data_IF_964134864049
#
_entry.id   IF_964134864049
#
_cell.length_a   1.000
_cell.length_b   1.000
_cell.length_c   1.000
_cell.angle_alpha   90.00
_cell.angle_beta   90.00
_cell.angle_gamma   90.00
#
_symmetry.space_group_name_H-M   'P 1'
#
loop_
_entity.id
_entity.type
_entity.pdbx_description
1 polymer ?
#
# COMPACT_ATOMS: atom_id res chain seq x y z
N UNK A 1 2.19 4.45 8.92
CA UNK A 1 1.20 3.90 7.86
C UNK A 1 2.87 3.25 7.11
N UNK A 2 2.26 2.07 6.19
CA UNK A 2 3.17 1.87 5.48
C UNK A 2 2.71 2.50 4.06
N UNK A 3 4.04 2.86 2.95
CA UNK A 3 4.24 3.63 2.19
C UNK A 3 4.39 4.91 1.92
N UNK A 4 4.47 5.38 0.92
CA UNK A 4 5.40 7.17 0.85
C UNK A 4 6.33 7.23 0.19
N UNK A 5 6.17 8.18 -1.26
CA UNK A 5 6.42 8.72 -1.81
C UNK A 5 8.01 8.87 -1.63
N UNK A 6 8.41 9.95 -0.91
CA UNK A 6 9.47 9.99 -0.16
C UNK A 6 10.06 8.74 0.64
N UNK A 7 9.63 7.90 0.79
CA UNK A 7 10.43 6.58 1.21
C UNK A 7 10.83 5.90 0.10
N UNK A 8 9.81 5.97 -0.82
CA UNK A 8 10.47 4.92 -2.10
C UNK A 8 11.46 6.38 -2.89
N UNK A 9 11.34 7.17 -2.47
CA UNK A 9 12.68 8.07 -3.41
C UNK A 9 14.05 7.71 -2.38
N UNK A 10 13.94 7.75 -0.94
CA UNK A 10 14.89 7.07 -0.21
C UNK A 10 15.60 5.72 -0.46
N UNK A 11 14.14 5.10 -0.86
CA UNK A 11 14.91 3.46 -1.12
C UNK A 11 15.62 3.50 -2.18
N UNK A 12 15.68 4.28 -3.24
CA UNK A 12 15.80 3.95 -4.72
C UNK A 12 16.97 5.57 -4.62
N UNK A 13 17.42 5.88 -4.35
CA UNK A 13 18.80 6.85 -3.59
C UNK A 13 20.20 5.82 -3.04
N UNK A 14 19.41 5.27 -2.28
CA UNK A 14 19.78 4.04 -1.47
C UNK A 14 20.78 2.78 -2.32
N UNK A 15 19.57 2.29 -3.29
CA UNK A 15 20.24 1.60 -4.00
C UNK A 15 21.31 2.33 -5.22
N UNK A 16 20.90 3.29 -5.62
CA UNK A 16 22.43 4.22 -6.48
C UNK A 16 23.85 4.78 -5.94
N UNK A 17 23.26 4.73 -4.62
CA UNK A 17 24.75 4.83 -3.59
C UNK A 17 25.20 3.78 -3.38
N UNK A 18 24.62 2.56 -3.87
CA UNK A 18 25.79 0.67 -3.51
C UNK A 18 26.72 0.82 -4.61
N UNK A 19 26.54 2.00 -5.44
CA UNK A 19 28.04 2.02 -6.53
C UNK A 19 27.45 1.15 -7.73
N UNK A 20 26.37 1.09 -7.87
CA UNK A 20 25.64 -0.02 -8.99
C UNK A 20 24.82 1.31 -9.95
N UNK A 21 24.88 1.30 -11.34
CA UNK A 21 24.24 2.18 -11.92
C UNK A 21 22.55 1.60 -11.78
N UNK A 22 21.43 2.53 -11.55
CA UNK A 22 20.22 2.05 -11.08
C UNK A 22 18.79 3.12 -11.87
N UNK A 23 18.71 2.31 -12.66
CA UNK A 23 17.14 2.95 -13.00
C UNK A 23 15.98 3.31 -12.48
N UNK A 24 14.88 3.92 -12.27
CA UNK A 24 13.76 3.68 -11.74
C UNK A 24 12.46 3.70 -13.06
N UNK A 25 11.73 2.67 -12.80
CA UNK A 25 10.80 2.81 -14.05
C UNK A 25 9.87 2.45 -13.16
N UNK A 26 8.14 3.24 -14.11
CA UNK A 26 6.95 3.15 -13.42
C UNK A 26 6.20 2.01 -14.48
N UNK A 27 5.37 1.40 -13.73
CA UNK A 27 4.32 0.73 -14.85
C UNK A 27 2.57 0.69 -14.90
N UNK A 28 2.78 2.69 -14.04
CA UNK A 28 1.35 2.98 -14.72
C UNK A 28 0.55 2.88 -13.36
N UNK A 29 -1.02 3.27 -13.69
CA UNK A 29 -1.89 3.37 -12.51
C UNK A 29 -1.35 4.34 -11.38
N UNK A 30 -0.94 5.25 -11.59
CA UNK A 30 -0.05 5.81 -10.51
C UNK A 30 -0.56 7.19 -9.83
N UNK A 31 -1.50 7.83 -10.95
CA UNK A 31 -1.92 8.99 -10.10
C UNK A 31 -3.61 9.43 -9.51
N UNK A 32 -3.90 8.36 -10.41
CA UNK A 32 -5.59 7.95 -9.85
C UNK A 32 -6.00 7.04 -9.43
N UNK A 33 -6.97 6.80 -8.49
CA UNK A 33 -7.51 5.71 -8.23
C UNK A 33 -9.08 4.96 -8.85
N UNK A 34 -9.40 5.99 -9.62
CA UNK A 34 -9.87 5.72 -10.16
C UNK A 34 -10.43 6.64 -11.58
N UNK A 35 -11.44 5.90 -12.71
CA UNK A 35 -11.31 7.12 -13.96
C UNK A 35 -12.68 7.75 -14.03
N UNK A 36 -13.64 7.12 -12.69
CA UNK A 36 -14.60 8.67 -13.11
C UNK A 36 -14.19 9.79 -11.81
N UNK A 37 -14.46 10.30 -12.41
CA UNK A 37 -13.70 12.12 -11.15
C UNK A 37 -15.12 12.73 -10.98
N UNK A 38 -15.63 13.47 -10.20
CA UNK A 38 -16.43 14.75 -9.65
C UNK A 38 -15.93 15.63 -9.98
N UNK A 39 -16.96 16.85 -10.62
CA UNK A 39 -16.47 18.12 -11.23
C UNK A 39 -15.68 18.12 -9.81
N UNK A 40 -16.30 18.45 -9.05
CA UNK A 40 -15.65 19.04 -7.43
C UNK A 40 -14.12 18.20 -6.68
N UNK A 41 -13.99 16.86 -7.76
CA UNK A 41 -12.83 16.51 -6.93
C UNK A 41 -11.71 16.66 -8.32
N UNK A 42 -11.65 17.32 -9.63
CA UNK A 42 -11.07 17.21 -10.60
C UNK A 42 -9.18 18.30 -10.55
N UNK A 43 -10.10 19.42 -9.35
CA UNK A 43 -9.00 20.37 -9.13
C UNK A 43 -7.61 20.07 -7.93
N UNK A 44 -8.61 19.25 -7.20
CA UNK A 44 -7.80 18.29 -6.04
C UNK A 44 -6.80 17.20 -6.78
N UNK A 45 -7.23 16.56 -7.52
CA UNK A 45 -6.75 15.29 -8.35
C UNK A 45 -5.71 15.61 -9.12
N UNK A 46 -5.69 17.00 -9.95
CA UNK A 46 -4.96 17.21 -10.90
C UNK A 46 -3.60 17.99 -10.06
N UNK A 47 -4.14 18.48 -9.11
CA UNK A 47 -2.87 18.90 -7.95
C UNK A 47 -2.12 17.69 -7.39
N UNK A 48 -2.99 16.86 -7.13
CA UNK A 48 -2.36 15.20 -6.52
C UNK A 48 -1.18 14.96 -7.28
N UNK A 49 -1.93 14.64 -8.92
CA UNK A 49 -1.06 14.14 -9.77
C UNK A 49 0.14 14.81 -9.97
N UNK A 50 0.25 16.55 -10.32
CA UNK A 50 1.30 17.05 -10.33
C UNK A 50 2.63 16.86 -9.40
N UNK A 51 1.99 16.88 -7.84
CA UNK A 51 3.00 16.76 -7.03
C UNK A 51 3.80 15.36 -7.01
N UNK A 52 2.87 14.63 -7.57
CA UNK A 52 3.17 12.92 -7.95
C UNK A 52 4.47 13.37 -8.71
N UNK A 53 3.87 13.70 -9.71
CA UNK A 53 4.52 14.17 -10.96
C UNK A 53 5.97 14.68 -10.68
N UNK A 54 5.96 15.75 -10.03
CA UNK A 54 7.19 16.38 -9.73
C UNK A 54 8.33 15.55 -8.58
N UNK A 55 7.49 14.57 -8.07
CA UNK A 55 8.45 13.62 -7.10
C UNK A 55 8.83 12.74 -7.71
N UNK A 56 8.07 12.57 -9.02
CA UNK A 56 8.76 11.09 -10.13
C UNK A 56 10.15 12.08 -10.89
N UNK A 57 9.93 12.95 -10.90
CA UNK A 57 11.11 13.87 -11.93
C UNK A 57 12.82 13.77 -10.50
N UNK A 58 12.20 14.19 -9.16
CA UNK A 58 13.28 14.38 -7.98
C UNK A 58 13.72 12.81 -8.30
N UNK A 59 13.19 11.74 -8.39
CA UNK A 59 13.34 10.33 -8.19
C UNK A 59 13.91 9.85 -9.78
N UNK A 60 14.44 11.12 -10.56
CA UNK A 60 14.81 10.79 -11.94
C UNK A 60 14.17 9.30 -12.35
N UNK A 61 12.81 9.39 -12.64
CA UNK A 61 12.33 8.31 -13.56
C UNK A 61 12.40 8.38 -15.00
N UNK A 62 12.81 7.62 -15.13
CA UNK A 62 13.34 6.82 -16.85
C UNK A 62 12.58 6.91 -17.65
N UNK A 63 11.39 5.79 -17.12
CA UNK A 63 10.56 5.52 -18.60
C UNK A 63 9.65 5.17 -17.16
N UNK A 64 7.96 5.50 -17.72
CA UNK A 64 6.86 5.73 -17.38
C UNK A 64 5.37 5.03 -18.24
N UNK A 65 4.85 3.96 -17.88
CA UNK A 65 3.93 3.63 -19.20
C UNK A 65 2.55 3.75 -18.48
N UNK A 66 1.47 4.53 -18.48
CA UNK A 66 0.61 5.21 -18.38
C UNK A 66 -0.86 3.75 -18.24
N UNK A 67 -1.43 2.94 -16.99
CA UNK A 67 -2.02 2.12 -16.84
C UNK A 67 -3.60 3.14 -17.19
N UNK A 68 -4.65 2.11 -17.20
CA UNK A 68 -6.06 2.84 -17.54
C UNK A 68 -6.30 3.79 -16.60
N UNK A 69 -5.82 3.82 -15.28
CA UNK A 69 -6.21 5.05 -14.26
C UNK A 69 -5.93 6.21 -14.39
N UNK A 70 -4.37 6.30 -15.10
CA UNK A 70 -4.04 7.75 -15.40
C UNK A 70 -5.03 8.50 -16.38
N UNK A 71 -5.54 8.00 -17.71
CA UNK A 71 -6.30 8.56 -18.27
C UNK A 71 -7.59 9.18 -17.60
N UNK A 72 -7.80 9.32 -16.22
CA UNK A 72 -9.03 9.87 -15.76
C UNK A 72 -8.94 11.07 -16.25
N UNK A 73 -8.40 12.08 -16.77
CA UNK A 73 -8.05 13.63 -16.98
C UNK A 73 -7.79 13.79 -18.00
N UNK A 74 -7.60 12.79 -19.07
CA UNK A 74 -7.35 12.56 -20.45
C UNK A 74 -5.74 12.81 -20.28
N UNK A 75 -5.48 12.95 -21.72
CA UNK A 75 -4.19 12.71 -22.60
C UNK A 75 -3.02 13.95 -22.51
N UNK A 76 -4.34 14.93 -22.90
CA UNK A 76 -3.87 15.93 -22.59
C UNK A 76 -3.16 17.12 -21.10
N UNK A 77 -4.12 16.31 -20.13
CA UNK A 77 -3.45 16.75 -19.17
C UNK A 77 -2.64 15.89 -18.57
N UNK A 78 -2.28 14.38 -19.03
CA UNK A 78 -0.89 13.73 -18.47
C UNK A 78 -0.04 14.03 -19.20
N UNK A 79 -0.06 14.32 -20.57
CA UNK A 79 0.99 15.06 -21.64
C UNK A 79 1.76 16.08 -20.34
N UNK A 80 0.62 17.37 -20.36
CA UNK A 80 1.25 18.11 -18.79
C UNK A 80 2.05 18.06 -18.31
N UNK A 81 1.67 16.86 -17.14
CA UNK A 81 2.83 16.25 -16.48
C UNK A 81 4.36 15.91 -16.54
N UNK A 82 5.00 16.30 -18.08
CA UNK A 82 6.18 16.40 -18.37
C UNK A 82 7.14 14.75 -18.17
N UNK A 83 6.51 14.11 -17.73
CA UNK A 83 7.16 12.75 -17.39
C UNK A 83 7.32 12.05 -19.19
N UNK A 84 8.62 11.05 -18.50
CA UNK A 84 9.06 10.51 -19.52
C UNK A 84 8.10 8.97 -20.30
N UNK A 85 6.93 9.53 -20.56
CA UNK A 85 5.86 8.46 -21.11
C UNK A 85 6.48 7.71 -21.98
N UNK A 86 5.92 6.59 -22.32
CA UNK A 86 6.61 5.33 -22.99
C UNK A 86 4.31 5.29 -23.59
N UNK A 87 3.95 5.15 -24.55
CA UNK A 87 2.55 5.10 -24.86
C UNK A 87 2.88 3.46 -25.15
N UNK A 88 1.73 2.71 -25.20
CA UNK A 88 1.95 1.16 -25.55
C UNK A 88 2.16 1.03 -26.97
N UNK A 89 2.79 0.22 -27.44
CA UNK A 89 4.26 0.07 -28.82
C UNK A 89 5.44 1.12 -28.84
N UNK A 90 5.76 1.70 -28.02
CA UNK A 90 6.68 2.73 -28.05
C UNK A 90 7.75 1.73 -27.00
N UNK A 91 8.92 2.06 -27.57
CA UNK A 91 10.22 1.05 -26.89
C UNK A 91 11.10 2.71 -26.27
N UNK A 92 12.21 2.37 -25.72
CA UNK A 92 13.15 2.95 -25.13
C UNK A 92 14.58 2.15 -24.76
N UNK A 93 15.41 2.80 -25.57
CA UNK A 93 16.65 2.05 -25.01
C UNK A 93 17.65 3.03 -24.06
N UNK A 94 18.01 2.26 -23.32
CA UNK A 94 18.61 3.22 -21.80
C UNK A 94 20.07 2.59 -22.00
N UNK A 95 21.32 3.24 -21.81
CA UNK A 95 22.20 3.11 -21.24
C UNK A 95 22.51 2.96 -20.02
N UNK A 96 23.06 2.25 -19.10
CA UNK A 96 22.88 1.81 -17.55
C UNK A 96 24.30 1.13 -17.40
N UNK A 97 25.21 1.89 -17.02
CA UNK A 97 26.81 1.35 -16.46
C UNK A 97 27.45 0.55 -17.85
N UNK A 98 26.78 1.79 -19.01
CA UNK A 98 27.66 0.69 -19.67
C UNK A 98 27.35 -0.87 -20.78
N UNK A 99 25.87 -0.87 -19.97
CA UNK A 99 24.95 -1.84 -20.31
C UNK A 99 23.81 -0.90 -21.06
N UNK A 100 23.25 -1.82 -22.36
CA UNK A 100 21.87 -1.53 -22.61
C UNK A 100 20.85 -2.25 -22.23
N UNK A 101 19.64 -1.91 -21.90
CA UNK A 101 18.41 -1.77 -20.97
C UNK A 101 17.35 -1.47 -22.16
N UNK A 102 16.70 -2.27 -22.36
CA UNK A 102 15.36 -2.04 -23.22
C UNK A 102 14.29 -1.99 -22.43
N UNK A 103 13.41 -0.87 -22.77
CA UNK A 103 11.74 -0.73 -21.88
C UNK A 103 10.61 -0.52 -23.18
N UNK A 104 10.09 -1.50 -23.00
CA UNK A 104 8.57 -1.75 -24.03
C UNK A 104 7.61 -1.85 -23.14
N UNK A 105 6.64 -0.35 -23.70
CA UNK A 105 5.68 -0.45 -23.21
C UNK A 105 4.36 -0.93 -23.67
N UNK A 106 3.26 -2.05 -23.26
CA UNK A 106 2.53 -2.75 -24.00
C UNK A 106 0.99 -2.56 -23.56
N UNK A 107 0.06 -3.01 -24.41
CA UNK A 107 -1.28 -3.10 -23.90
C UNK A 107 -1.57 -5.15 -23.95
N UNK A 108 -0.96 -5.28 -24.25
CA UNK A 108 -0.86 -6.84 -24.38
C UNK A 108 0.55 -7.65 -24.68
N UNK A 109 0.66 -9.35 -24.88
CA UNK A 109 1.47 -10.00 -24.90
C UNK A 109 1.86 -9.36 -26.25
N UNK A 110 1.58 -9.60 -27.34
CA UNK A 110 1.83 -9.35 -28.68
C UNK A 110 2.75 -8.01 -28.63
N UNK A 111 1.97 -6.80 -28.41
CA UNK A 111 2.44 -5.69 -28.55
C UNK A 111 4.09 -5.56 -27.55
N UNK A 112 3.80 -6.03 -26.73
CA UNK A 112 5.50 -6.00 -25.63
C UNK A 112 6.20 -7.41 -26.80
N UNK A 113 6.07 -8.06 -27.10
CA UNK A 113 6.29 -8.72 -27.99
C UNK A 113 7.04 -8.12 -29.38
N UNK A 114 6.81 -7.15 -29.89
CA UNK A 114 6.89 -6.36 -30.58
C UNK A 114 8.08 -5.62 -30.23
N UNK A 115 7.90 -5.16 -29.67
CA UNK A 115 8.82 -4.15 -29.03
C UNK A 115 10.24 -4.59 -28.38
N UNK A 116 10.14 -6.03 -28.01
CA UNK A 116 10.96 -6.45 -27.18
C UNK A 116 12.00 -6.93 -28.42
N UNK A 117 11.27 -7.18 -29.40
CA UNK A 117 11.97 -7.95 -30.68
C UNK A 117 12.80 -6.71 -31.20
N UNK A 118 12.27 -5.82 -31.64
CA UNK A 118 13.00 -4.18 -31.86
C UNK A 118 13.88 -3.54 -31.26
N UNK A 119 13.83 -4.04 -29.62
CA UNK A 119 15.01 -3.92 -28.52
C UNK A 119 16.36 -4.59 -28.37
N UNK A 120 16.22 -6.04 -28.94
CA UNK A 120 16.75 -7.04 -29.16
C UNK A 120 17.62 -6.71 -30.35
N UNK A 121 16.95 -6.77 -31.36
CA UNK A 121 17.45 -5.55 -32.85
C UNK A 121 18.56 -4.69 -32.71
N UNK A 122 18.18 -4.04 -31.49
CA UNK A 122 18.73 -2.41 -31.38
C UNK A 122 20.22 -2.93 -30.43
N UNK A 123 20.03 -4.06 -29.69
CA UNK A 123 21.51 -4.60 -28.56
C UNK A 123 21.09 -4.79 -27.20
N UNK A 124 19.74 -4.50 -26.98
CA UNK A 124 19.37 -4.25 -25.68
C UNK A 124 20.06 -6.29 -25.08
N UNK A 125 20.74 -5.85 -23.91
CA UNK A 125 21.21 -6.92 -23.42
C UNK A 125 19.98 -7.74 -22.27
N UNK A 126 19.27 -6.45 -21.81
CA UNK A 126 17.70 -6.83 -20.82
C UNK A 126 16.42 -5.75 -21.31
N UNK A 127 15.58 -6.69 -21.00
CA UNK A 127 14.33 -5.76 -21.43
C UNK A 127 13.17 -6.05 -20.44
N UNK A 128 12.70 -4.40 -20.49
CA UNK A 128 11.70 -4.79 -19.19
C UNK A 128 10.32 -4.46 -19.95
N UNK A 129 9.11 -4.99 -19.62
CA UNK A 129 8.06 -4.81 -20.37
C UNK A 129 7.65 -4.00 -19.20
N UNK A 130 6.81 -2.54 -19.58
CA UNK A 130 6.04 -1.79 -18.85
C UNK A 130 4.26 -2.07 -18.95
N UNK A 131 3.86 -2.58 -17.89
CA UNK A 131 2.31 -3.06 -18.47
C UNK A 131 1.10 -2.67 -17.31
N UNK A 132 0.39 -1.49 -17.94
CA UNK A 132 -0.23 -1.21 -16.78
C UNK A 132 -2.13 -2.21 -17.04
N UNK A 133 -1.96 -3.64 -17.35
CA UNK A 133 -2.83 -4.31 -17.35
C UNK A 133 -2.94 -5.46 -16.37
N UNK A 134 -3.87 -6.38 -16.80
CA UNK A 134 -3.74 -7.65 -15.49
C UNK A 134 -2.70 -8.48 -16.26
N UNK A 135 -1.74 -8.88 -14.65
CA UNK A 135 -0.52 -10.15 -15.71
C UNK A 135 -0.76 -11.17 -16.04
N UNK A 136 -2.00 -11.64 -15.92
CA UNK A 136 -2.59 -13.24 -17.02
C UNK A 136 -2.63 -12.26 -18.61
N UNK A 137 -2.77 -11.11 -19.08
CA UNK A 137 -2.45 -10.88 -20.39
C UNK A 137 -1.37 -10.78 -20.62
N UNK A 138 -0.26 -10.57 -20.08
CA UNK A 138 0.82 -10.11 -20.26
C UNK A 138 2.04 -11.20 -20.07
N UNK A 139 1.60 -12.51 -19.35
CA UNK A 139 2.63 -13.28 -19.14
C UNK A 139 2.97 -14.57 -20.32
N UNK A 140 2.73 -14.29 -21.49
CA UNK A 140 3.40 -14.61 -22.36
C UNK A 140 4.04 -14.15 -23.91
N UNK A 141 4.57 -12.81 -23.35
CA UNK A 141 5.22 -12.05 -24.45
C UNK A 141 6.84 -12.23 -24.36
N UNK A 142 6.94 -12.60 -25.80
CA UNK A 142 8.25 -13.47 -26.00
C UNK A 142 9.46 -12.11 -25.95
N UNK A 143 10.95 -12.37 -25.60
CA UNK A 143 11.77 -11.62 -25.95
C UNK A 143 11.91 -10.28 -24.97
N UNK A 144 10.78 -10.81 -23.69
CA UNK A 144 11.03 -9.69 -22.72
C UNK A 144 11.88 -10.66 -21.51
N UNK A 145 12.24 -9.90 -20.63
CA UNK A 145 13.07 -10.67 -19.13
C UNK A 145 12.22 -11.23 -18.11
N UNK A 146 11.65 -9.63 -18.39
CA UNK A 146 10.61 -9.51 -17.10
C UNK A 146 9.61 -8.51 -17.32
N UNK A 147 8.56 -8.72 -16.89
CA UNK A 147 7.12 -7.22 -16.83
C UNK A 147 6.75 -6.86 -15.90
N UNK A 148 7.06 -5.79 -15.43
CA UNK A 148 6.57 -4.92 -14.22
C UNK A 148 4.64 -4.58 -14.87
N UNK A 149 3.90 -5.36 -13.90
CA UNK A 149 2.29 -4.86 -14.30
C UNK A 149 2.14 -3.50 -13.17
N UNK A 150 1.77 -2.39 -13.87
CA UNK A 150 0.70 -1.41 -13.14
C UNK A 150 -0.36 -2.20 -12.06
N UNK A 151 -0.67 -2.16 -11.09
CA UNK A 151 -2.09 -2.57 -10.41
C UNK A 151 -2.81 -2.42 -11.07
N UNK A 152 -4.03 -3.22 -11.56
CA UNK A 152 -5.70 -3.09 -11.88
C UNK A 152 -6.61 -3.11 -10.66
N UNK A 153 -7.46 -2.27 -10.62
CA UNK A 153 -8.27 -2.31 -9.41
C UNK A 153 -9.07 -3.52 -9.20
N UNK A 154 -9.28 -4.19 -9.89
CA UNK A 154 -10.11 -5.27 -9.68
C UNK A 154 -8.82 -6.30 -8.61
N UNK A 155 -7.65 -5.91 -8.51
CA UNK A 155 -6.44 -7.32 -7.95
C UNK A 155 -6.44 -6.19 -6.62
N UNK A 156 -6.99 -5.96 -6.03
CA UNK A 156 -7.09 -5.69 -4.56
C UNK A 156 -7.68 -6.58 -3.87
N UNK A 157 -6.57 -7.68 -3.56
CA UNK A 157 -6.98 -8.88 -2.67
C UNK A 157 -6.09 -8.40 -1.16
N UNK A 158 -6.37 -9.29 -0.11
CA UNK A 158 -6.05 -9.16 1.03
C UNK A 158 -4.55 -9.52 1.36
N UNK A 159 -3.96 -10.59 -0.18
CA UNK A 159 -3.18 -11.87 0.49
C UNK A 159 -1.80 -11.66 -0.12
N UNK A 160 -1.85 -9.92 -0.52
CA UNK A 160 -0.02 -9.68 -0.93
C UNK A 160 0.37 -8.45 -0.17
N UNK A 161 0.76 -8.63 1.11
CA UNK A 161 1.77 -7.23 2.02
C UNK A 161 2.60 -6.89 0.77
N UNK A 162 3.32 -7.55 0.10
CA UNK A 162 4.58 -6.86 -0.07
C UNK A 162 4.53 -6.71 -1.70
N UNK A 163 3.62 -7.24 -2.74
CA UNK A 163 3.68 -6.99 -4.02
C UNK A 163 3.85 -8.94 -4.41
N UNK A 164 3.67 -9.34 -5.34
CA UNK A 164 3.98 -10.51 -5.78
C UNK A 164 4.26 -10.70 -7.26
N UNK A 165 5.48 -11.90 -7.41
CA UNK A 165 5.95 -12.58 -8.24
C UNK A 165 5.12 -13.88 -9.51
N UNK A 166 5.03 -13.74 -10.62
CA UNK A 166 4.37 -14.70 -11.27
C UNK A 166 5.32 -15.19 -12.22
N UNK A 167 5.33 -16.29 -11.25
CA UNK A 167 6.41 -17.38 -12.33
C UNK A 167 5.65 -17.75 -13.57
N UNK A 168 5.83 -17.41 -15.00
CA UNK A 168 5.09 -18.19 -16.08
C UNK A 168 6.70 -17.88 -17.11
N UNK A 169 6.33 -18.22 -18.31
CA UNK A 169 7.02 -18.15 -19.46
C UNK A 169 7.98 -16.92 -19.67
N UNK A 170 7.62 -16.00 -18.67
CA UNK A 170 7.93 -14.25 -18.54
C UNK A 170 7.46 -14.33 -17.23
N UNK A 171 8.45 -13.81 -16.65
CA UNK A 171 8.37 -13.64 -14.93
C UNK A 171 7.04 -12.25 -14.97
N UNK A 172 5.97 -12.02 -14.17
CA UNK A 172 5.77 -10.67 -13.83
C UNK A 172 5.90 -10.22 -12.86
N UNK A 173 6.40 -9.35 -12.39
CA UNK A 173 5.94 -8.65 -10.91
C UNK A 173 5.49 -7.48 -11.06
N UNK A 174 4.34 -7.13 -9.84
CA UNK A 174 3.18 -6.08 -9.60
C UNK A 174 3.81 -6.08 -8.35
N UNK A 175 3.42 -5.18 -8.01
CA UNK A 175 3.82 -4.36 -6.79
C UNK A 175 2.09 -4.19 -6.16
N UNK A 176 2.11 -3.25 -5.00
CA UNK A 176 0.92 -3.05 -4.12
C UNK A 176 0.13 -1.81 -4.68
N UNK A 177 -0.83 -1.22 -4.90
CA UNK A 177 -1.38 0.24 -4.73
C UNK A 177 -0.98 0.58 -3.71
N UNK A 178 -0.86 2.28 -3.98
CA UNK A 178 -0.63 3.37 -3.03
C UNK A 178 0.75 3.35 -2.74
N UNK A 179 1.77 2.60 -3.23
CA UNK A 179 3.36 3.11 -2.97
C UNK A 179 3.52 2.54 -1.71
N UNK A 180 3.24 1.41 -1.44
CA UNK A 180 3.71 0.66 -0.21
C UNK A 180 4.32 -0.02 -0.23
N UNK A 181 4.89 -0.31 -1.87
CA UNK A 181 6.15 -1.46 -1.95
C UNK A 181 7.02 -0.98 -3.12
N UNK A 182 8.71 -0.95 -3.16
CA UNK A 182 8.91 -1.31 -4.28
C UNK A 182 9.26 -2.51 -4.71
N UNK A 183 9.87 -2.60 -6.28
CA UNK A 183 10.29 -3.87 -6.82
C UNK A 183 11.90 -3.38 -6.93
N UNK A 184 12.86 -4.04 -6.46
CA UNK A 184 13.82 -4.06 -7.08
C UNK A 184 14.32 -5.45 -7.60
N UNK A 185 15.08 -5.07 -8.99
CA UNK A 185 15.43 -6.44 -10.20
C UNK A 185 17.22 -5.81 -10.03
N UNK A 186 17.70 -7.01 -9.79
CA UNK A 186 19.06 -6.80 -9.54
C UNK A 186 19.61 -7.12 -11.06
N UNK A 187 20.25 -7.22 -11.81
CA UNK A 187 20.38 -8.03 -13.41
C UNK A 187 22.38 -8.31 -12.92
N UNK A 188 22.82 -9.02 -13.10
CA UNK A 188 24.34 -9.45 -13.23
C UNK A 188 24.35 -10.11 -15.32
N UNK A 189 24.57 -9.20 -15.66
CA UNK A 189 24.70 -9.68 -17.53
C UNK A 189 25.48 -10.65 -17.70
N UNK A 190 25.86 -11.40 -18.14
CA UNK A 190 26.67 -12.64 -19.05
C UNK A 190 27.74 -11.82 -19.63
N UNK A 191 28.75 -12.45 -20.04
CA UNK A 191 29.72 -12.04 -20.73
C UNK A 191 29.52 -12.15 -22.03
N UNK A 192 28.76 -13.39 -22.47
CA UNK A 192 28.29 -13.59 -23.67
C UNK A 192 27.37 -12.37 -24.43
N UNK A 193 26.91 -11.72 -24.03
CA UNK A 193 25.68 -10.90 -24.42
C UNK A 193 24.17 -12.26 -23.89
N UNK A 194 24.50 -13.44 -23.86
CA UNK A 194 22.83 -14.18 -23.62
C UNK A 194 21.75 -13.58 -22.52
N UNK A 195 20.63 -13.27 -23.00
CA UNK A 195 19.62 -12.89 -21.98
C UNK A 195 19.72 -13.73 -20.83
N UNK A 196 19.35 -13.01 -19.39
CA UNK A 196 19.77 -13.46 -18.17
C UNK A 196 18.47 -13.83 -17.74
N UNK A 197 18.68 -14.93 -16.79
CA UNK A 197 17.42 -15.64 -16.60
C UNK A 197 17.18 -15.83 -15.04
N UNK A 198 15.76 -15.48 -15.09
CA UNK A 198 15.33 -15.49 -13.52
C UNK A 198 16.09 -16.35 -12.21
N UNK A 199 16.73 -16.16 -11.59
CA UNK A 199 17.26 -16.17 -10.31
C UNK A 199 16.72 -16.60 -9.31
N UNK A 200 16.74 -17.36 -8.19
CA UNK A 200 16.57 -17.41 -6.46
C UNK A 200 17.06 -16.06 -6.42
N UNK A 201 15.93 -15.32 -5.74
CA UNK A 201 16.35 -13.97 -5.09
C UNK A 201 16.23 -14.11 -3.75
N UNK A 202 16.69 -13.38 -2.73
CA UNK A 202 16.93 -13.42 -1.14
C UNK A 202 15.40 -13.69 -0.98
N UNK A 203 14.76 -13.04 -1.25
CA UNK A 203 13.39 -13.14 -1.04
C UNK A 203 12.78 -14.29 -1.02
N UNK A 204 12.78 -15.07 -1.80
CA UNK A 204 12.17 -16.21 -2.05
C UNK A 204 12.90 -17.37 -1.09
N UNK A 205 14.56 -17.24 -1.31
CA UNK A 205 14.93 -18.04 -0.10
C UNK A 205 14.49 -17.44 1.48
N UNK A 206 14.16 -16.39 1.90
CA UNK A 206 13.44 -16.22 2.99
C UNK A 206 11.89 -16.61 3.29
N UNK A 207 11.38 -16.58 2.57
CA UNK A 207 9.76 -16.91 2.32
C UNK A 207 10.21 -18.52 2.63
N UNK A 208 11.04 -19.50 1.88
CA UNK A 208 11.06 -20.63 1.94
C UNK A 208 11.52 -21.32 3.16
N UNK A 209 13.00 -20.27 3.90
CA UNK A 209 13.38 -20.28 5.04
C UNK A 209 11.87 -20.35 6.54
N UNK A 210 11.36 -19.64 6.06
CA UNK A 210 10.15 -19.00 6.99
C UNK A 210 9.33 -20.44 7.18
N UNK A 211 8.77 -20.36 5.59
CA UNK A 211 7.82 -22.05 5.65
C UNK A 211 8.45 -23.08 6.17
N UNK A 212 9.70 -23.41 6.20
CA UNK A 212 10.25 -24.72 6.20
C UNK A 212 9.95 -24.58 8.25
N UNK A 213 10.37 -23.49 8.59
CA UNK A 213 10.60 -22.91 10.09
C UNK A 213 9.03 -23.98 10.76
N UNK A 214 7.95 -22.90 10.18
CA UNK A 214 6.60 -23.40 10.20
C UNK A 214 6.43 -25.26 10.08
N UNK A 215 7.11 -25.45 9.40
CA UNK A 215 6.82 -27.33 9.31
C UNK A 215 7.52 -27.67 10.11
N UNK A 216 8.90 -27.45 10.39
CA UNK A 216 9.70 -28.13 11.36
C UNK A 216 8.89 -27.77 12.65
N UNK A 217 8.29 -26.59 13.21
CA UNK A 217 7.94 -26.51 14.40
C UNK A 217 6.09 -27.43 14.72
N UNK A 218 5.76 -27.61 13.54
CA UNK A 218 4.63 -28.58 13.17
C UNK A 218 5.09 -29.93 14.00
N UNK A 219 5.83 -30.30 13.12
CA UNK A 219 6.34 -31.96 13.28
C UNK A 219 7.44 -32.09 14.68
N UNK A 220 8.00 -30.92 14.92
CA UNK A 220 8.08 -31.47 16.36
C UNK A 220 7.30 -31.38 17.66
N UNK A 221 6.04 -30.41 17.25
CA UNK A 221 5.15 -29.90 18.16
C UNK A 221 4.15 -31.86 18.03
N UNK A 222 3.87 -32.36 16.91
CA UNK A 222 3.59 -33.82 16.68
C UNK A 222 4.17 -34.98 17.98
N UNK A 223 5.58 -34.76 17.35
CA UNK A 223 6.71 -35.61 18.14
C UNK A 223 6.43 -35.72 19.36
N UNK A 224 6.46 -34.75 20.24
CA UNK A 224 6.19 -34.34 21.68
C UNK A 224 4.51 -35.43 22.15
N UNK A 225 3.66 -35.45 21.20
CA UNK A 225 2.60 -36.18 21.31
C UNK A 225 2.98 -37.89 21.93
N UNK A 226 1.98 -37.53 23.26
CA UNK A 226 2.19 -39.19 23.83
C UNK A 226 1.75 -40.10 22.88
N UNK A 227 1.34 -41.75 22.86
CA UNK A 227 1.07 -42.53 21.96
C UNK A 227 1.72 -42.63 20.72
N UNK A 228 2.40 -42.40 20.18
CA UNK A 228 3.15 -42.28 18.64
C UNK A 228 3.29 -43.80 18.16
N UNK A 229 2.93 -44.42 17.48
CA UNK A 229 3.76 -45.55 16.79
C UNK A 229 5.23 -45.62 16.54
N UNK A 230 5.66 -46.52 16.72
CA UNK A 230 7.45 -46.59 16.10
C UNK A 230 7.23 -45.70 14.96
N UNK A 231 6.81 -46.49 14.05
CA UNK A 231 7.17 -46.20 12.65
C UNK A 231 6.88 -44.62 12.65
N UNK A 232 5.57 -43.99 13.01
CA UNK A 232 4.78 -42.71 12.75
C UNK A 232 6.52 -41.81 13.66
N UNK A 233 6.60 -41.90 15.04
CA UNK A 233 7.63 -41.38 15.31
C UNK A 233 9.11 -41.19 14.48
N UNK A 234 9.55 -42.60 13.89
CA UNK A 234 10.62 -42.81 12.94
C UNK A 234 10.80 -41.83 11.51
N UNK A 235 9.26 -41.72 10.82
CA UNK A 235 8.91 -41.16 10.10
C UNK A 235 9.01 -39.58 10.15
N UNK A 236 8.64 -39.12 11.47
CA UNK A 236 8.51 -37.42 11.98
C UNK A 236 9.84 -37.43 12.14
N UNK A 237 10.85 -37.73 12.91
CA UNK A 237 12.43 -37.62 13.05
C UNK A 237 13.25 -37.79 11.74
N UNK A 238 12.55 -38.46 11.14
CA UNK A 238 13.33 -38.38 9.37
C UNK A 238 12.98 -37.29 8.82
N UNK A 239 11.84 -36.63 9.06
CA UNK A 239 11.42 -35.52 8.01
C UNK A 239 12.17 -33.94 9.13
N UNK A 240 11.74 -34.22 10.15
CA UNK A 240 12.23 -33.18 11.19
C UNK A 240 13.80 -33.04 10.91
N UNK A 241 14.88 -33.97 10.54
CA UNK A 241 16.14 -33.99 10.57
C UNK A 241 16.47 -33.21 8.78
N UNK A 242 15.62 -33.82 7.75
CA UNK A 242 15.91 -33.54 5.91
C UNK A 242 15.21 -32.07 6.30
N UNK A 243 14.40 -31.09 7.21
CA UNK A 243 13.89 -29.27 7.26
C UNK A 243 14.74 -29.23 7.96
N UNK A 244 15.71 -29.90 8.84
CA UNK A 244 16.81 -28.86 9.73
C UNK A 244 18.04 -28.74 8.80
N UNK A 245 18.15 -29.75 7.48
CA UNK A 245 19.65 -29.90 6.65
C UNK A 245 19.22 -28.87 5.53
N UNK A 246 17.85 -29.08 5.64
CA UNK A 246 17.05 -27.94 3.95
C UNK A 246 17.45 -26.06 4.40
N UNK A 247 16.91 -26.05 5.52
CA UNK A 247 16.81 -24.59 6.42
C UNK A 247 18.55 -24.39 6.78
N UNK A 248 19.26 -25.07 6.89
CA UNK A 248 20.90 -24.71 6.42
C UNK A 248 21.06 -24.57 5.72
N UNK A 249 20.90 -25.03 4.36
CA UNK A 249 20.95 -24.77 2.94
C UNK A 249 20.58 -23.01 2.64
N UNK A 250 19.42 -23.43 3.17
CA UNK A 250 18.77 -22.22 2.78
C UNK A 250 19.11 -20.51 3.48
N UNK A 251 19.61 -21.20 4.54
CA UNK A 251 20.30 -19.97 5.76
C UNK A 251 21.81 -19.37 4.73
N UNK A 252 22.80 -20.70 4.81
CA UNK A 252 23.85 -20.23 3.64
C UNK A 252 23.41 -19.74 2.36
N UNK A 253 22.72 -20.00 1.59
CA UNK A 253 22.32 -19.16 0.24
C UNK A 253 21.93 -17.91 0.51
N UNK A 254 21.21 -17.64 1.68
CA UNK A 254 20.62 -16.09 2.22
C UNK A 254 21.86 -15.10 2.29
N UNK A 255 23.15 -15.60 2.44
CA UNK A 255 24.18 -15.33 3.16
C UNK A 255 25.01 -14.85 1.14
N UNK A 256 24.95 -15.42 0.44
CA UNK A 256 25.16 -15.23 -0.87
C UNK A 256 24.76 -14.08 -1.77
N UNK A 257 25.24 -12.86 -1.30
CA UNK A 257 24.33 -11.80 -2.12
C UNK A 257 24.67 -11.67 -3.59
N UNK A 258 26.06 -12.35 -3.97
CA UNK A 258 26.74 -12.30 -5.53
C UNK A 258 25.87 -12.71 -6.49
N UNK A 259 25.15 -11.94 -7.30
CA UNK A 259 24.44 -13.07 -8.83
C UNK A 259 25.63 -13.38 -9.36
N UNK A 260 24.80 -14.72 -9.67
CA UNK A 260 25.77 -15.22 -11.22
C UNK A 260 25.96 -14.48 -12.45
N UNK A 261 27.06 -14.11 -13.06
CA UNK A 261 26.54 -13.53 -14.19
C UNK A 261 25.84 -14.17 -15.47
N UNK A 262 24.68 -13.70 -16.07
CA UNK A 262 23.54 -13.87 -17.11
C UNK A 262 22.33 -14.27 -16.08
N UNK A 263 22.71 -13.72 -15.43
CA UNK A 263 20.94 -13.94 -13.64
C UNK A 263 20.72 -13.17 -13.50
N UNK A 264 19.21 -12.53 -13.04
CA UNK A 264 18.81 -11.83 -12.10
C UNK A 264 17.80 -11.64 -11.11
N UNK A 265 17.56 -11.18 -10.14
CA UNK A 265 16.58 -11.70 -9.22
C UNK A 265 15.63 -10.56 -8.95
N UNK A 266 14.21 -10.61 -8.23
CA UNK A 266 13.56 -9.62 -8.24
C UNK A 266 12.63 -9.61 -6.51
N UNK A 267 13.40 -8.31 -5.81
CA UNK A 267 13.22 -8.65 -4.13
C UNK A 267 12.10 -7.43 -4.23
N UNK A 268 10.59 -7.92 -3.30
CA UNK A 268 10.06 -6.68 -3.05
C UNK A 268 10.21 -5.72 -1.58
N UNK A 269 10.19 -4.67 -1.24
CA UNK A 269 10.79 -4.14 -0.45
C UNK A 269 9.13 -3.13 -0.24
N UNK A 270 8.72 -3.23 1.08
CA UNK A 270 7.80 -2.91 1.75
C UNK A 270 8.82 -1.67 2.37
N UNK A 271 7.48 -0.43 1.66
CA UNK A 271 7.80 0.74 2.53
C UNK A 271 7.39 0.91 3.95
N UNK A 272 8.19 0.57 4.74
CA UNK A 272 7.75 0.42 6.42
C UNK A 272 7.88 2.03 7.13
N UNK A 273 6.66 2.55 7.99
CA UNK A 273 6.68 3.47 9.32
C UNK A 273 8.40 3.88 9.32
N UNK A 274 9.41 2.83 9.62
CA UNK A 274 10.57 3.33 10.42
C UNK A 274 11.53 3.80 9.15
N UNK A 275 11.28 3.10 7.88
CA UNK A 275 11.65 4.07 6.76
C UNK A 275 12.29 5.22 6.74
N UNK A 276 13.32 5.56 6.51
CA UNK A 276 13.35 6.84 6.18
C UNK A 276 12.98 7.43 5.34
N UNK A 277 13.19 8.80 4.69
CA UNK A 277 12.09 9.89 4.04
C UNK A 277 13.30 10.35 2.88
N UNK A 278 13.01 10.80 1.36
CA UNK A 278 14.17 11.96 0.96
C UNK A 278 12.83 13.39 1.29
N UNK A 279 13.93 14.13 1.90
CA UNK A 279 13.53 15.50 2.69
C UNK A 279 13.37 16.23 1.16
N UNK A 280 13.55 16.12 -0.04
CA UNK A 280 13.08 16.96 -0.76
C UNK A 280 11.94 16.61 -1.63
N UNK A 281 11.73 15.31 -1.87
CA UNK A 281 9.96 14.78 -1.78
C UNK A 281 8.97 14.98 -0.87
N UNK A 282 9.55 14.95 0.47
CA UNK A 282 8.88 15.48 1.75
C UNK A 282 8.25 16.82 1.78
N UNK A 283 9.24 17.60 0.75
CA UNK A 283 8.97 18.99 0.87
C UNK A 283 7.79 18.97 -0.34
N UNK A 284 7.52 18.26 -1.66
CA UNK A 284 6.87 18.69 -2.38
C UNK A 284 5.20 18.02 -2.03
N UNK A 285 5.47 16.59 -1.23
CA UNK A 285 4.47 16.74 -0.68
C UNK A 285 3.65 17.53 0.57
N UNK A 286 4.17 17.96 1.41
CA UNK A 286 4.31 19.25 2.45
C UNK A 286 3.93 20.13 1.87
N UNK A 287 4.23 20.71 0.57
CA UNK A 287 3.74 21.97 -0.19
C UNK A 287 2.73 21.33 -0.59
N UNK A 288 1.70 20.20 -1.39
CA UNK A 288 1.10 20.09 -1.63
C UNK A 288 -0.27 19.46 -0.67
N UNK A 289 0.05 18.96 0.63
CA UNK A 289 -0.56 18.81 1.62
C UNK A 289 -1.34 20.49 2.32
N UNK A 290 -0.37 21.56 2.08
CA UNK A 290 -0.36 22.39 3.12
C UNK A 290 -1.53 23.66 1.78
N UNK A 291 -1.23 23.39 0.60
CA UNK A 291 -2.19 23.61 -0.51
C UNK A 291 -3.89 23.15 -1.07
N UNK A 292 -3.86 21.78 -0.39
CA UNK A 292 -4.78 20.84 -0.16
C UNK A 292 -5.90 21.52 1.16
N UNK A 293 -5.24 21.70 2.15
CA UNK A 293 -5.35 21.73 3.04
C UNK A 293 -6.28 23.90 3.49
N UNK A 294 -5.69 24.72 2.75
CA UNK A 294 -6.21 25.81 2.22
C UNK A 294 -7.55 26.02 1.50
N UNK A 295 -7.17 24.81 0.56
CA UNK A 295 -8.65 25.01 -0.80
C UNK A 295 -9.28 24.30 0.38
N UNK A 296 -9.21 23.34 0.66
CA UNK A 296 -10.38 22.13 1.99
C UNK A 296 -11.19 23.51 2.41
N UNK A 297 -10.30 24.69 2.95
CA UNK A 297 -10.85 25.29 4.37
C UNK A 297 -11.60 26.24 3.46
N UNK A 298 -11.09 26.96 2.67
CA UNK A 298 -11.75 27.75 1.66
C UNK A 298 -13.11 27.45 1.38
N UNK A 299 -13.27 26.55 0.27
CA UNK A 299 -14.24 25.75 0.15
C UNK A 299 -15.45 25.26 0.99
N UNK A 300 -14.59 24.81 2.17
CA UNK A 300 -16.15 24.38 3.53
C UNK A 300 -16.44 26.11 4.20
N UNK A 301 -15.47 27.23 4.15
CA UNK A 301 -15.99 28.28 4.33
C UNK A 301 -17.19 28.84 3.78
N UNK A 302 -16.85 29.13 2.48
CA UNK A 302 -17.96 29.64 1.34
C UNK A 302 -19.05 28.58 0.98
N UNK A 303 -18.90 27.49 0.79
CA UNK A 303 -20.02 26.58 0.38
C UNK A 303 -20.67 25.35 1.65
N UNK A 304 -20.00 25.02 2.49
CA UNK A 304 -19.77 23.91 3.43
C UNK A 304 -21.17 24.43 4.49
N UNK A 305 -22.22 23.30 4.10
CA UNK A 305 -23.18 23.41 4.57
C UNK A 305 -23.51 22.68 6.43
N UNK A 306 -23.80 23.22 7.33
CA UNK A 306 -23.29 22.10 8.53
C UNK A 306 -24.44 21.08 8.08
N UNK A 307 -24.28 19.80 8.81
CA UNK A 307 -24.78 18.79 8.69
C UNK A 307 -26.58 19.21 9.52
N UNK A 308 -27.30 18.78 8.59
CA UNK A 308 -28.83 18.71 9.13
C UNK A 308 -28.83 18.34 10.46
N UNK A 309 -29.97 19.03 11.33
CA UNK A 309 -30.19 17.94 12.46
C UNK A 309 -31.13 16.83 12.41
N UNK A 310 -31.12 16.01 13.87
CA UNK A 310 -32.08 15.04 12.91
C UNK A 310 -32.90 14.97 13.36
N UNK A 311 -33.58 14.18 12.87
CA UNK A 311 -35.59 14.03 12.63
C UNK A 311 -35.97 14.06 14.16
N UNK A 312 -37.08 14.57 14.25
CA UNK A 312 -37.76 14.55 15.71
C UNK A 312 -38.10 12.69 15.74
N UNK A 313 -37.30 13.15 17.36
CA UNK A 313 -37.59 11.34 17.69
C UNK A 313 -35.88 10.64 17.52
N UNK A 314 -35.09 11.35 16.80
CA UNK A 314 -34.17 10.54 16.69
C UNK A 314 -33.06 11.43 17.52
N UNK A 315 -31.78 10.66 17.77
CA UNK A 315 -30.51 10.84 18.36
C UNK A 315 -29.93 11.83 18.10
N UNK A 316 -29.10 12.69 19.13
CA UNK A 316 -28.07 13.62 18.22
C UNK A 316 -26.65 12.95 18.50
N UNK A 317 -25.42 13.82 18.01
CA UNK A 317 -24.35 13.32 18.39
C UNK A 317 -24.00 13.97 19.30
N UNK A 318 -23.52 14.08 20.70
CA UNK A 318 -23.04 14.97 21.98
C UNK A 318 -21.74 15.10 21.94
N UNK A 319 -20.64 13.88 21.64
CA UNK A 319 -19.52 14.36 21.42
C UNK A 319 -19.25 13.57 22.84
N UNK A 320 -17.55 13.00 23.00
CA UNK A 320 -16.89 12.13 23.93
C UNK A 320 -16.73 12.73 25.60
N UNK A 321 -16.87 13.96 25.96
CA UNK A 321 -16.81 14.80 27.20
C UNK A 321 -18.30 14.21 27.52
N UNK A 322 -19.34 14.18 27.13
CA UNK A 322 -20.55 13.56 27.35
C UNK A 322 -21.10 12.24 28.77
N UNK A 323 -20.06 11.56 28.10
CA UNK A 323 -19.48 10.24 28.45
C UNK A 323 -19.08 10.00 29.93
N UNK A 324 -18.44 11.46 30.05
CA UNK A 324 -17.16 11.04 31.32
C UNK A 324 -17.63 10.87 32.60
N UNK A 325 -18.65 11.50 32.67
CA UNK A 325 -19.71 11.75 34.15
C UNK A 325 -20.03 10.26 34.82
N UNK A 326 -20.54 9.47 33.59
CA UNK A 326 -21.46 8.29 33.76
C UNK A 326 -20.74 7.35 33.40
N UNK A 327 -19.83 6.97 33.00
CA UNK A 327 -18.85 6.24 32.20
C UNK A 327 -17.14 6.24 32.81
N UNK A 328 -16.84 6.65 33.90
CA UNK A 328 -15.11 7.18 34.06
C UNK A 328 -14.53 6.18 33.69
N UNK A 329 -14.26 5.08 34.34
CA UNK A 329 -13.74 3.62 34.30
C UNK A 329 -13.36 3.54 32.48
N UNK A 330 -14.06 3.67 31.82
CA UNK A 330 -14.42 3.34 30.16
C UNK A 330 -13.62 4.55 29.30
N UNK A 331 -14.06 5.64 30.13
CA UNK A 331 -13.11 6.72 29.34
C UNK A 331 -12.02 6.90 29.51
N UNK A 332 -11.55 6.20 31.02
CA UNK A 332 -10.29 6.26 32.01
C UNK A 332 -9.29 5.36 30.63
N UNK A 333 -10.32 4.71 30.38
CA UNK A 333 -9.60 3.61 29.43
C UNK A 333 -8.97 3.90 27.89
N UNK A 334 -10.41 4.81 27.24
CA UNK A 334 -10.47 5.41 25.86
C UNK A 334 -9.13 6.37 26.16
N UNK A 335 -9.06 7.37 27.00
CA UNK A 335 -7.96 7.84 26.74
C UNK A 335 -6.46 7.77 26.68
N UNK A 336 -6.02 6.56 26.82
CA UNK A 336 -5.13 6.15 26.69
C UNK A 336 -5.28 5.17 25.22
N UNK A 337 -5.85 5.27 24.58
CA UNK A 337 -6.35 4.41 23.19
C UNK A 337 -5.55 5.02 22.21
N UNK A 338 -5.41 5.01 20.98
CA UNK A 338 -4.89 5.59 20.07
C UNK A 338 -6.28 6.43 19.55
N UNK A 339 -7.29 6.38 19.46
CA UNK A 339 -8.46 6.47 19.10
C UNK A 339 -8.64 8.12 19.75
N UNK A 340 -8.27 8.45 21.16
CA UNK A 340 -8.40 9.40 21.56
C UNK A 340 -7.46 10.38 20.99
N UNK A 341 -6.52 10.19 20.09
CA UNK A 341 -5.73 10.72 20.00
C UNK A 341 -5.77 10.64 18.12
N UNK A 342 -6.77 10.41 17.56
CA UNK A 342 -6.56 9.93 16.15
C UNK A 342 -6.49 11.38 15.27
N UNK A 343 -7.13 12.64 16.08
CA UNK A 343 -7.56 14.14 15.01
C UNK A 343 -6.10 14.95 15.18
N UNK A 344 -5.36 14.44 16.32
CA UNK A 344 -4.00 15.23 16.43
C UNK A 344 -2.76 14.69 15.98
N UNK A 345 -3.40 13.51 15.01
CA UNK A 345 -2.18 12.78 14.11
C UNK A 345 -2.44 13.41 12.94
N UNK A 346 -3.93 14.18 12.40
CA UNK A 346 -4.07 14.73 11.32
C UNK A 346 -3.84 16.07 10.93
N UNK A 347 -3.69 16.93 11.80
CA UNK A 347 -3.15 17.70 12.81
C UNK A 347 -2.02 18.10 12.48
N UNK A 348 -1.32 17.28 12.99
CA UNK A 348 0.25 16.69 12.64
C UNK A 348 0.58 16.70 11.41
N UNK A 349 -0.17 16.20 10.86
CA UNK A 349 0.07 15.90 8.91
C UNK A 349 -0.03 16.89 8.38
N UNK A 350 -1.26 17.86 9.07
CA UNK A 350 -1.76 18.86 7.94
C UNK A 350 -2.49 18.31 7.14
N UNK A 351 -3.81 17.51 8.00
CA UNK A 351 -4.21 16.83 7.16
C UNK A 351 -5.94 16.69 7.63
N UNK A 352 -6.29 17.56 8.73
CA UNK A 352 -7.46 17.73 9.47
C UNK A 352 -8.36 18.39 8.63
N UNK A 353 -7.91 19.30 7.51
CA UNK A 353 -8.91 19.71 6.43
C UNK A 353 -9.09 18.73 5.19
N UNK A 354 -8.91 17.50 4.98
CA UNK A 354 -8.77 16.00 3.75
C UNK A 354 -10.00 15.36 4.26
N UNK A 355 -10.84 15.60 3.55
CA UNK A 355 -12.26 15.00 3.65
C UNK A 355 -12.13 13.38 3.66
N UNK A 356 -11.15 12.85 2.52
CA UNK A 356 -10.73 11.43 2.69
C UNK A 356 -9.94 10.64 4.28
N UNK A 357 -9.27 11.67 4.93
CA UNK A 357 -8.59 11.10 6.36
C UNK A 357 -10.21 11.63 7.18
N UNK A 358 -10.65 12.47 7.68
CA UNK A 358 -11.28 13.31 8.63
C UNK A 358 -12.84 12.36 8.68
N UNK A 359 -13.12 11.64 7.47
CA UNK A 359 -14.03 10.80 7.73
C UNK A 359 -13.92 9.33 8.98
N UNK A 360 -12.60 9.43 9.30
CA UNK A 360 -12.17 8.27 10.16
C UNK A 360 -12.13 9.08 11.41
N UNK A 361 -11.71 9.89 11.37
CA UNK A 361 -11.20 10.81 12.70
C UNK A 361 -12.01 11.87 13.49
N UNK A 362 -13.20 11.76 13.46
CA UNK A 362 -14.24 12.62 13.55
C UNK A 362 -15.76 11.78 13.70
N UNK A 363 -16.18 11.97 15.17
CA UNK A 363 -17.64 11.82 15.37
C UNK A 363 -18.95 12.18 14.05
N UNK A 364 -19.48 10.94 13.69
CA UNK A 364 -20.56 11.13 12.98
C UNK A 364 -20.47 12.38 11.48
N UNK A 365 -19.51 11.38 10.61
CA UNK A 365 -18.95 12.67 9.92
C UNK A 365 -20.29 12.33 8.42
N UNK A 366 -20.36 13.22 8.15
CA UNK A 366 -21.71 13.53 7.10
C UNK A 366 -22.86 12.68 8.02
N UNK A 367 -22.88 12.87 9.11
CA UNK A 367 -24.45 11.97 9.70
C UNK A 367 -25.11 13.00 10.11
N UNK A 368 -26.72 12.94 10.33
CA UNK A 368 -27.23 14.55 10.86
C UNK A 368 -26.53 15.09 12.22
N UNK A 369 -26.53 15.66 12.51
CA UNK A 369 -25.94 16.41 13.64
C UNK A 369 -24.30 15.80 14.36
N UNK A 370 -24.15 15.47 12.75
CA UNK A 370 -22.29 14.96 13.32
C UNK A 370 -21.74 16.33 12.08
N UNK A 371 -20.46 15.97 12.13
CA UNK A 371 -19.33 17.05 11.41
C UNK A 371 -19.82 16.76 9.77
N UNK A 372 -20.30 17.91 8.91
CA UNK A 372 -19.83 18.22 7.51
C UNK A 372 -19.16 18.97 6.85
N UNK A 373 -18.57 20.19 8.03
CA UNK A 373 -17.63 20.81 7.23
C UNK A 373 -16.34 20.95 8.39
N UNK A 374 -15.20 20.76 7.12
CA UNK A 374 -14.15 20.38 8.02
C UNK A 374 -13.21 21.55 8.89
N UNK A 375 -13.89 22.79 8.97
CA UNK A 375 -14.00 24.11 9.61
C UNK A 375 -14.41 24.03 10.99
N UNK A 376 -15.51 23.04 11.68
CA UNK A 376 -16.36 22.76 12.26
C UNK A 376 -16.50 21.54 12.84
N UNK A 377 -15.72 21.18 13.54
CA UNK A 377 -15.05 19.65 13.87
C UNK A 377 -15.72 19.62 15.57
N UNK A 378 -15.31 20.66 16.25
CA UNK A 378 -15.27 20.82 17.89
C UNK A 378 -15.34 20.08 18.68
N UNK A 379 -16.03 20.64 19.37
CA UNK A 379 -15.81 18.79 20.64
C UNK A 379 -16.63 17.23 19.87
N UNK A 380 -16.33 16.90 18.38
CA UNK A 380 -16.37 15.79 17.69
C UNK A 380 -15.03 15.15 17.41
N UNK A 381 -14.42 16.29 17.39
CA UNK A 381 -12.88 15.28 17.79
C UNK A 381 -12.32 14.62 17.73
N UNK A 382 -11.70 13.05 16.82
CA UNK A 382 -11.01 11.64 17.27
C UNK A 382 -11.79 10.69 17.13
N UNK A 383 -11.56 9.38 17.52
CA UNK A 383 -12.86 8.19 17.37
C UNK A 383 -13.62 8.33 18.54
N UNK A 384 -14.30 8.81 18.20
CA UNK A 384 -15.12 9.09 19.90
C UNK A 384 -15.93 7.60 20.68
N UNK A 385 -16.59 7.46 21.42
CA UNK A 385 -17.34 6.40 21.68
C UNK A 385 -18.52 6.47 21.46
N UNK A 386 -18.97 7.83 20.25
CA UNK A 386 -20.50 7.85 19.40
C UNK A 386 -19.89 6.78 17.93
N UNK A 387 -18.76 7.16 17.57
CA UNK A 387 -18.46 5.93 16.64
C UNK A 387 -18.67 4.82 16.83
N UNK A 388 -18.34 4.09 17.94
CA UNK A 388 -18.80 2.41 18.37
C UNK A 388 -20.18 2.36 18.65
N UNK A 389 -20.93 3.36 19.52
CA UNK A 389 -21.85 2.99 20.59
C UNK A 389 -22.83 3.74 19.72
N UNK A 390 -22.73 4.88 18.55
CA UNK A 390 -24.23 5.73 17.73
C UNK A 390 -24.52 6.89 18.51
N UNK A 391 -25.28 7.86 17.79
CA UNK A 391 -25.61 9.58 18.73
C UNK A 391 -26.30 9.01 19.89
N UNK A 392 -25.81 9.50 20.95
CA UNK A 392 -25.90 9.21 21.85
C UNK A 392 -27.12 10.84 22.72
N UNK A 393 -27.42 11.39 22.53
CA UNK A 393 -28.51 12.58 22.85
C UNK A 393 -29.18 11.56 23.80
N UNK A 394 -30.13 10.61 23.14
CA UNK A 394 -31.33 10.15 24.01
C UNK A 394 -30.82 9.61 25.32
N UNK A 395 -29.58 8.41 25.01
CA UNK A 395 -29.27 7.82 25.93
C UNK A 395 -28.53 8.61 27.34
N UNK A 396 -27.54 9.63 27.18
CA UNK A 396 -27.43 10.58 28.40
C UNK A 396 -28.27 11.35 28.90
N UNK A 397 -29.64 11.56 28.07
CA UNK A 397 -31.17 12.37 28.91
C UNK A 397 -31.64 11.23 29.62
N UNK A 398 -32.01 10.07 28.97
CA UNK A 398 -32.61 8.46 29.47
C UNK A 398 -31.68 7.60 31.09
N UNK A 399 -30.60 7.99 30.87
CA UNK A 399 -29.95 7.29 31.67
C UNK A 399 -29.91 5.74 31.56
N UNK A 400 -30.47 5.28 30.54
CA UNK A 400 -30.79 3.52 30.38
C UNK A 400 -29.39 2.74 29.20
N UNK A 401 -29.30 1.78 29.72
CA UNK A 401 -28.93 0.98 28.56
C UNK A 401 -29.83 1.13 27.04
N UNK A 402 -30.65 0.78 26.83
CA UNK A 402 -31.17 0.67 26.17
C UNK A 402 -31.72 1.47 25.49
N UNK A 403 -31.11 2.71 25.58
CA UNK A 403 -31.52 4.16 25.19
C UNK A 403 -29.90 4.45 24.15
N UNK A 404 -29.26 3.68 23.91
CA UNK A 404 -27.60 3.68 22.86
C UNK A 404 -27.96 2.91 21.59
N UNK A 405 -28.27 3.45 20.74
CA UNK A 405 -28.18 2.64 19.35
C UNK A 405 -27.33 1.47 19.20
N UNK A 406 -26.60 1.23 19.92
CA UNK A 406 -25.69 -0.10 19.42
C UNK A 406 -24.30 -0.28 20.77
N UNK A 407 -25.36 -0.61 21.49
CA UNK A 407 -24.49 -1.27 22.85
C UNK A 407 -23.56 -2.13 22.79
N UNK A 408 -23.55 -3.41 22.09
CA UNK A 408 -22.02 -3.89 21.44
C UNK A 408 -21.82 -3.23 20.37
N UNK A 409 -20.89 -2.99 20.24
CA UNK A 409 -19.99 -2.62 18.54
C UNK A 409 -19.58 -4.47 17.76
N UNK A 410 -19.84 -4.58 16.73
CA UNK A 410 -19.22 -5.55 16.11
C UNK A 410 -18.24 -5.50 14.97
N UNK A 411 -17.76 -6.44 14.60
CA UNK A 411 -16.44 -6.35 13.75
C UNK A 411 -16.75 -5.19 12.49
N UNK A 412 -18.22 -5.55 11.97
CA UNK A 412 -18.55 -4.25 10.96
C UNK A 412 -18.16 -2.97 11.00
N UNK A 413 -18.85 -2.49 12.50
CA UNK A 413 -18.39 -1.08 13.15
C UNK A 413 -16.73 -1.00 12.86
N UNK A 414 -16.03 -1.57 13.36
CA UNK A 414 -14.46 -1.34 13.39
C UNK A 414 -14.11 -1.44 11.46
N UNK A 415 -14.71 -2.03 11.04
CA UNK A 415 -14.08 -2.19 9.40
C UNK A 415 -14.46 -0.83 8.79
N UNK A 416 -15.57 -0.22 9.00
CA UNK A 416 -15.70 1.21 8.86
C UNK A 416 -14.60 2.37 8.67
N UNK A 417 -13.43 1.76 9.50
CA UNK A 417 -12.28 2.93 9.47
C UNK A 417 -11.27 1.58 9.26
N UNK A 418 -11.17 0.32 9.87
CA UNK A 418 -9.83 -0.57 9.98
C UNK A 418 -9.84 -1.17 8.08
N UNK A 419 -10.06 -0.77 7.08
CA UNK A 419 -10.13 -0.96 5.76
C UNK A 419 -8.86 -1.85 5.85
N UNK A 420 -8.55 -2.69 4.71
CA UNK A 420 -7.44 -3.15 4.17
C UNK A 420 -6.49 -2.26 3.82
N UNK A 421 -6.88 -0.90 3.14
CA UNK A 421 -6.10 0.41 2.95
C UNK A 421 -5.47 0.57 3.95
N UNK A 422 -6.13 0.95 5.10
CA UNK A 422 -5.79 1.43 5.97
C UNK A 422 -5.19 0.95 7.52
N UNK A 423 -5.60 -0.17 7.22
CA UNK A 423 -4.72 -1.00 8.25
C UNK A 423 -5.10 -2.25 8.20
N UNK A 424 -3.81 -2.28 7.18
CA UNK A 424 -3.33 -3.81 6.85
C UNK A 424 -3.06 -5.31 7.76
N UNK A 425 -2.88 -4.82 8.76
CA UNK A 425 -3.22 -6.09 9.77
C UNK A 425 -4.20 -6.09 11.00
N UNK A 426 -5.36 -5.18 10.47
CA UNK A 426 -6.51 -5.78 11.67
C UNK A 426 -6.92 -6.86 11.65
N UNK A 427 -6.92 -7.39 12.59
CA UNK A 427 -7.41 -8.26 13.52
C UNK A 427 -8.59 -7.99 14.49
N UNK A 428 -9.43 -8.43 14.43
CA UNK A 428 -10.51 -7.58 15.47
C UNK A 428 -10.62 -8.59 16.39
N UNK A 429 -10.06 -9.54 16.64
CA UNK A 429 -10.29 -10.55 18.01
C UNK A 429 -8.98 -9.99 19.09
N UNK A 430 -7.96 -9.67 18.08
CA UNK A 430 -6.49 -9.13 18.57
C UNK A 430 -6.64 -7.30 19.19
N UNK A 431 -7.72 -6.72 18.61
CA UNK A 431 -6.96 -5.75 18.45
C UNK A 431 -8.93 -5.30 19.51
N UNK A 432 -9.77 -5.64 19.54
CA UNK A 432 -10.66 -5.16 20.63
C UNK A 432 -10.22 -4.93 22.04
N UNK A 433 -9.37 -6.05 22.41
CA UNK A 433 -8.72 -6.22 23.61
C UNK A 433 -8.38 -5.04 24.46
N UNK A 434 -7.45 -4.09 23.10
CA UNK A 434 -6.99 -2.94 23.31
C UNK A 434 -7.65 -1.37 23.45
N UNK A 435 -9.33 -1.53 23.06
CA UNK A 435 -10.36 -0.66 23.32
C UNK A 435 -11.41 -1.09 24.60
N UNK A 436 -11.32 -2.06 25.29
CA UNK A 436 -11.88 -2.65 26.08
C UNK A 436 -10.96 -2.70 27.43
N UNK A 437 -12.00 -2.11 28.56
CA UNK A 437 -11.52 -2.43 29.87
C UNK A 437 -12.53 -2.03 30.80
N UNK A 438 -12.03 -1.84 31.96
CA UNK A 438 -12.87 -1.64 33.21
C UNK A 438 -14.18 -0.47 32.39
N UNK A 439 -15.25 -1.17 33.17
CA UNK A 439 -16.46 0.04 32.66
C UNK A 439 -17.02 -0.43 31.05
N UNK A 440 -16.77 -1.29 30.52
CA UNK A 440 -16.66 -1.61 29.22
C UNK A 440 -17.85 -3.20 29.38
N UNK A 441 -18.11 -3.31 30.35
CA UNK A 441 -18.93 -5.14 30.82
C UNK A 441 -20.39 -4.67 30.85
#
# INVERSE_FOLDING_TARGET
MRGGIGKAAAQIAQARGEGLPALYLDGGNTFFERTGLGADEVVGEKRKARALADSLRLMQLAAYAPGPLDGALGAQFRDSLGLPELSPGQIRLLEVGGAKVGVAAGRDASTLTAGARKLRESGAQFVVGLFGGTPAAAGTAAGVDIIVAGQAPETVGAEWDDGRLIRGSVPVAQVQSRGRSLVRIDVALAPSGAPPALARGQGDVEREFKAQGERLELFKAELGQPGLSADRKQLLESRVQALALRREALAAAAQSTALSPGSFTVRFTPLEAALASDPNVDAVVAAYDKEVAQLNLAWAREHGEPCPPPAPGQAAYVGNEACRTCHPAAFAVYERTGHAHAYATLEKALKQYRLDCISCHVVGFQQPGGVCRVDQVDRRKNVGCENCHGPASIHVKAGTADSIPRRKPTVSTCLGCHTPENSIHFDFAKYLPRVLGSGHA
#
